data_IF_007831702277
#
_entry.id   IF_007831702277
#
_cell.length_a   1.000
_cell.length_b   1.000
_cell.length_c   1.000
_cell.angle_alpha   90.00
_cell.angle_beta   90.00
_cell.angle_gamma   90.00
#
_symmetry.space_group_name_H-M   'P 1'
#
loop_
_entity.id
_entity.type
_entity.pdbx_description
1 polymer ?
#
# COMPACT_ATOMS: atom_id res chain seq x y z
N UNK A 1 5.98 20.63 17.46
CA UNK A 1 7.06 19.67 16.91
C UNK A 1 6.85 20.04 15.39
N UNK A 2 8.08 19.68 13.96
CA UNK A 2 7.91 20.03 13.13
C UNK A 2 8.39 18.30 12.28
N UNK A 3 7.76 18.10 11.74
CA UNK A 3 7.66 16.82 10.83
C UNK A 3 7.57 16.76 9.66
N UNK A 4 8.67 15.96 8.74
CA UNK A 4 8.64 16.55 7.40
C UNK A 4 8.63 14.58 6.78
N UNK A 5 7.79 14.41 6.23
CA UNK A 5 7.42 13.22 5.48
C UNK A 5 8.55 13.06 3.71
N UNK A 6 9.04 12.23 3.41
CA UNK A 6 9.56 12.39 2.18
C UNK A 6 9.15 11.08 1.46
N UNK A 7 8.33 11.16 0.41
CA UNK A 7 8.25 10.57 -0.47
C UNK A 7 8.18 10.55 -1.84
N UNK A 8 8.84 9.48 -2.49
CA UNK A 8 9.01 9.69 -4.29
C UNK A 8 7.74 9.59 -4.86
N UNK A 9 7.06 8.65 -4.49
CA UNK A 9 6.03 8.07 -5.53
C UNK A 9 4.81 8.26 -4.74
N UNK A 10 3.58 9.35 -5.12
CA UNK A 10 2.26 9.25 -4.69
C UNK A 10 1.98 8.69 -5.50
N UNK A 11 1.73 6.96 -5.68
CA UNK A 11 0.72 6.10 -6.39
C UNK A 11 0.28 5.43 -5.74
N UNK A 12 -0.77 4.89 -6.34
CA UNK A 12 -1.95 3.70 -5.40
C UNK A 12 -2.39 3.83 -4.04
N UNK A 13 -1.84 2.80 -3.51
CA UNK A 13 -1.82 2.65 -2.06
C UNK A 13 -1.41 3.85 -1.14
N UNK A 14 0.16 4.36 -1.91
CA UNK A 14 1.11 5.06 -1.19
C UNK A 14 -0.19 6.50 -1.33
N UNK A 15 -0.28 6.66 -2.03
CA UNK A 15 -1.61 8.02 -2.79
C UNK A 15 -2.53 8.20 -2.09
N UNK A 16 -3.13 6.95 -1.13
CA UNK A 16 -4.20 7.07 -0.46
C UNK A 16 -3.55 6.72 0.91
N UNK A 17 -2.80 6.31 1.22
CA UNK A 17 -2.00 6.58 2.96
C UNK A 17 -1.48 7.70 3.05
N UNK A 18 -1.22 8.26 1.80
CA UNK A 18 -0.80 9.66 2.11
C UNK A 18 -1.64 11.11 2.02
N UNK A 19 -2.79 10.88 1.64
CA UNK A 19 -4.02 11.87 1.55
C UNK A 19 -4.67 11.32 3.03
N UNK A 20 -5.05 10.06 3.45
CA UNK A 20 -5.56 9.57 4.67
C UNK A 20 -3.91 10.32 6.06
N UNK A 21 -3.02 9.96 5.84
CA UNK A 21 -2.30 10.92 6.70
C UNK A 21 -1.85 11.99 6.72
N UNK A 22 -2.03 12.72 5.60
CA UNK A 22 -2.50 14.28 5.55
C UNK A 22 -3.38 15.23 6.32
N UNK A 23 -5.12 14.29 6.02
CA UNK A 23 -6.59 14.22 6.74
C UNK A 23 -5.36 13.87 8.01
N UNK A 24 -5.53 12.98 8.34
CA UNK A 24 -4.81 12.62 9.90
C UNK A 24 -4.13 14.20 11.12
N UNK A 25 -2.75 14.26 10.30
CA UNK A 25 -2.12 15.22 10.77
C UNK A 25 -2.55 16.73 10.43
N UNK A 26 -3.57 17.21 9.85
CA UNK A 26 -3.64 18.08 9.39
C UNK A 26 -5.33 18.32 10.14
N UNK A 27 -5.90 17.82 11.05
CA UNK A 27 -6.44 18.29 11.72
C UNK A 27 -5.96 19.15 12.90
N UNK A 28 -6.67 19.93 12.76
CA UNK A 28 -6.97 21.38 13.77
C UNK A 28 -5.93 21.24 15.12
N UNK A 29 -6.74 20.28 15.80
CA UNK A 29 -6.10 19.56 17.26
C UNK A 29 -5.02 19.36 17.27
N UNK A 30 -4.32 18.03 16.46
CA UNK A 30 -2.93 17.74 16.04
C UNK A 30 -2.38 18.81 15.07
N UNK A 31 -2.44 19.54 14.50
CA UNK A 31 -1.58 20.42 13.62
C UNK A 31 -1.14 21.57 15.15
N UNK A 32 -1.65 21.90 16.12
CA UNK A 32 -1.67 22.60 17.43
C UNK A 32 -0.18 22.23 17.83
N UNK A 33 0.10 20.83 18.01
CA UNK A 33 1.48 20.01 18.61
C UNK A 33 2.38 19.64 17.64
N UNK A 34 1.96 19.50 16.32
CA UNK A 34 2.66 18.97 15.17
C UNK A 34 1.94 19.45 14.23
N UNK A 35 3.41 20.03 13.54
CA UNK A 35 3.21 20.84 11.96
C UNK A 35 4.11 20.15 11.03
N UNK A 36 3.01 19.18 10.10
CA UNK A 36 3.30 18.64 9.24
C UNK A 36 3.71 19.05 7.68
N UNK A 37 4.97 18.49 7.52
CA UNK A 37 5.55 18.82 6.10
C UNK A 37 5.76 17.72 5.26
N UNK A 38 4.76 17.37 3.78
CA UNK A 38 4.73 16.38 3.05
C UNK A 38 5.48 17.08 1.43
N UNK A 39 6.99 16.05 1.36
CA UNK A 39 7.56 16.35 0.12
C UNK A 39 7.60 15.24 -0.40
N UNK A 40 6.82 15.77 -1.76
CA UNK A 40 6.63 15.00 -2.74
C UNK A 40 7.01 14.94 -4.16
N UNK A 41 7.08 13.85 -5.03
CA UNK A 41 7.22 13.86 -6.16
C UNK A 41 6.49 13.94 -7.49
N UNK A 42 5.90 14.88 -7.87
CA UNK A 42 4.76 14.74 -8.55
C UNK A 42 4.80 14.42 -10.41
N UNK A 43 6.11 13.71 -10.22
CA UNK A 43 6.54 13.34 -11.78
C UNK A 43 5.35 11.87 -12.12
N UNK A 44 4.57 11.80 -11.55
CA UNK A 44 3.78 10.18 -12.00
C UNK A 44 2.24 10.13 -12.57
N UNK A 45 2.32 9.79 -13.41
CA UNK A 45 1.11 9.04 -14.22
C UNK A 45 -0.24 9.11 -13.68
N UNK A 46 -1.23 10.23 -13.55
CA UNK A 46 -2.38 10.12 -12.71
C UNK A 46 -2.28 11.20 -11.76
N UNK A 47 -1.24 11.20 -11.08
CA UNK A 47 -0.89 12.81 -10.23
C UNK A 47 -0.41 13.54 -10.53
N UNK A 48 -1.40 14.81 -10.60
CA UNK A 48 -0.52 16.17 -10.94
C UNK A 48 -0.93 16.92 -9.62
N UNK A 49 0.08 17.96 -9.53
CA UNK A 49 0.35 18.79 -8.49
C UNK A 49 -1.14 19.73 -7.59
N UNK A 50 -1.87 19.74 -8.47
CA UNK A 50 -3.45 20.07 -8.39
C UNK A 50 -4.38 19.21 -7.88
N UNK A 51 -4.26 17.85 -8.60
CA UNK A 51 -4.93 16.93 -7.33
C UNK A 51 -4.79 16.96 -6.32
N UNK A 52 -3.12 16.79 -6.05
CA UNK A 52 -2.83 16.51 -4.44
C UNK A 52 -3.27 17.94 -3.40
N UNK A 53 -3.04 18.58 -4.33
CA UNK A 53 -3.71 20.07 -3.45
C UNK A 53 -5.12 20.05 -3.27
N UNK A 54 -5.76 19.54 -3.92
CA UNK A 54 -7.32 19.75 -3.49
C UNK A 54 -7.60 18.41 -2.82
N UNK A 55 -6.91 17.23 -2.77
CA UNK A 55 -7.39 16.23 -2.58
C UNK A 55 -6.82 15.81 -0.71
N UNK A 56 -5.58 16.87 -0.53
CA UNK A 56 -4.81 16.56 0.51
C UNK A 56 -5.48 18.04 1.71
N UNK A 57 -5.32 17.76 2.53
CA UNK A 57 -5.37 18.43 4.00
C UNK A 57 -4.73 19.48 3.86
N UNK A 58 -5.66 20.59 3.77
CA UNK A 58 -4.88 22.31 4.03
C UNK A 58 -4.21 22.49 5.64
N UNK A 59 -4.08 21.50 6.59
CA UNK A 59 -3.37 21.49 7.66
C UNK A 59 -1.94 21.29 7.54
N UNK A 60 -1.54 20.78 6.12
CA UNK A 60 -0.75 20.52 6.00
C UNK A 60 0.22 21.14 5.15
N UNK A 61 1.57 21.22 5.29
CA UNK A 61 2.75 22.23 3.89
C UNK A 61 3.05 20.67 3.15
N UNK A 62 2.60 21.09 1.53
CA UNK A 62 2.96 20.23 0.79
C UNK A 62 3.86 20.95 -0.31
N UNK A 63 5.12 20.51 -0.30
CA UNK A 63 6.66 20.74 -1.10
C UNK A 63 6.23 19.49 -2.42
N UNK A 64 6.23 19.88 -3.38
CA UNK A 64 6.63 19.47 -4.74
C UNK A 64 8.58 19.29 -5.18
N UNK A 65 9.09 18.40 -4.88
CA UNK A 65 10.37 18.05 -6.06
C UNK A 65 10.82 17.09 -6.23
N UNK A 66 11.35 17.07 -7.63
CA UNK A 66 11.12 15.87 -8.62
C UNK A 66 12.54 14.91 -7.97
N UNK A 67 11.99 13.89 -8.14
CA UNK A 67 12.57 12.94 -7.77
C UNK A 67 11.99 11.60 -9.00
N UNK A 68 13.02 10.81 -9.61
CA UNK A 68 12.51 10.16 -10.17
C UNK A 68 12.87 8.25 -10.17
N UNK A 69 11.61 7.39 -10.70
CA UNK A 69 12.03 6.12 -9.93
C UNK A 69 13.31 5.23 -10.19
N UNK A 70 13.68 5.67 -11.07
CA UNK A 70 15.16 4.29 -11.72
C UNK A 70 16.09 5.74 -11.28
N UNK A 71 17.47 4.55 -10.85
CA UNK A 71 18.80 5.07 -10.62
C UNK A 71 18.93 6.31 -11.36
N UNK A 72 19.17 7.84 -11.32
CA UNK A 72 19.55 8.65 -12.34
C UNK A 72 20.79 9.55 -11.55
N UNK A 73 21.78 9.18 -11.61
CA UNK A 73 22.98 9.79 -11.03
C UNK A 73 22.60 11.34 -10.56
N UNK A 74 22.55 12.05 -12.21
CA UNK A 74 22.36 13.40 -12.08
C UNK A 74 21.36 14.15 -11.56
N UNK A 75 20.12 13.26 -11.41
CA UNK A 75 18.40 13.76 -11.09
C UNK A 75 19.09 13.01 -9.47
N UNK A 76 19.59 12.14 -9.42
CA UNK A 76 19.61 12.21 -7.93
C UNK A 76 19.97 12.78 -7.10
N UNK A 77 21.38 13.24 -7.65
CA UNK A 77 22.07 14.27 -7.07
C UNK A 77 21.14 15.57 -7.08
N UNK A 78 21.00 16.11 -7.81
CA UNK A 78 20.02 17.77 -7.75
C UNK A 78 18.58 17.33 -6.70
N UNK A 79 18.46 16.40 -6.97
CA UNK A 79 17.09 16.21 -6.10
C UNK A 79 17.54 15.86 -4.54
N UNK A 80 18.80 15.01 -3.99
CA UNK A 80 19.72 15.18 -2.69
C UNK A 80 19.78 17.41 -2.27
N UNK A 81 20.48 17.42 -3.19
CA UNK A 81 20.85 19.00 -2.96
C UNK A 81 19.49 19.98 -2.64
N UNK A 82 18.33 19.32 -3.26
CA UNK A 82 17.15 20.73 -3.08
C UNK A 82 16.42 19.77 -1.66
N UNK A 83 16.13 18.34 -1.56
CA UNK A 83 15.38 18.24 -0.16
C UNK A 83 16.57 18.62 1.39
N UNK A 84 18.22 18.57 0.55
CA UNK A 84 18.93 19.26 1.72
C UNK A 84 18.19 20.62 2.30
N UNK A 85 18.00 21.96 0.95
CA UNK A 85 18.14 23.03 0.64
C UNK A 85 16.80 23.41 2.07
N UNK A 86 15.64 22.48 1.08
CA UNK A 86 14.28 22.47 2.14
C UNK A 86 14.28 22.13 3.38
N UNK A 87 15.41 21.13 4.13
CA UNK A 87 15.68 20.38 5.21
C UNK A 87 16.41 21.05 6.39
N UNK A 88 16.84 22.23 5.53
CA UNK A 88 17.69 23.24 6.33
C UNK A 88 17.03 24.30 6.83
N UNK A 89 15.61 24.35 5.94
CA UNK A 89 14.93 25.79 5.75
C UNK A 89 13.57 25.30 6.44
N UNK A 90 13.29 24.79 6.91
CA UNK A 90 12.26 23.69 7.50
C UNK A 90 12.77 23.80 9.03
N UNK A 91 13.98 23.33 8.92
CA UNK A 91 14.78 22.79 10.66
C UNK A 91 13.26 21.22 11.04
N UNK A 92 13.32 20.26 10.86
CA UNK A 92 12.45 19.38 11.53
C UNK A 92 12.95 18.70 12.49
N UNK A 93 12.42 18.35 13.40
CA UNK A 93 12.26 17.71 14.53
C UNK A 93 12.84 16.16 14.39
N UNK A 94 11.66 15.55 13.11
CA UNK A 94 11.37 14.33 12.33
C UNK A 94 11.42 14.72 11.37
N UNK A 95 12.30 13.58 10.61
CA UNK A 95 11.96 13.05 9.45
C UNK A 95 11.97 11.90 9.28
N UNK A 96 10.63 11.73 8.18
CA UNK A 96 9.99 10.23 7.82
C UNK A 96 10.30 9.98 6.60
N UNK A 97 11.08 8.84 5.93
CA UNK A 97 11.28 8.64 4.51
C UNK A 97 10.01 7.41 4.05
N UNK A 98 9.71 7.72 3.10
CA UNK A 98 8.66 6.71 2.84
C UNK A 98 9.20 5.84 1.08
N UNK A 99 8.75 4.71 0.91
CA UNK A 99 9.86 4.11 -0.06
C UNK A 99 11.48 4.14 -0.29
N UNK A 100 11.71 3.30 -0.93
CA UNK A 100 13.38 2.76 -1.43
C UNK A 100 14.00 3.67 -1.83
N UNK A 101 13.47 4.60 -2.59
CA UNK A 101 13.72 5.23 -3.81
C UNK A 101 14.03 6.73 -2.35
N UNK A 102 13.08 7.58 -1.93
CA UNK A 102 12.84 8.48 -1.05
C UNK A 102 14.46 7.86 0.48
N UNK A 103 14.11 6.53 0.81
CA UNK A 103 15.01 6.15 1.54
C UNK A 103 16.26 6.72 1.78
N UNK A 104 17.18 6.27 0.27
CA UNK A 104 17.83 6.50 0.11
C UNK A 104 18.43 8.06 0.09
N UNK A 105 17.77 8.79 -1.02
CA UNK A 105 17.71 10.04 -1.22
C UNK A 105 17.80 11.17 -0.01
N UNK A 106 16.88 10.61 1.00
CA UNK A 106 16.43 11.86 2.02
C UNK A 106 17.23 11.13 3.06
N UNK A 107 18.13 10.02 3.29
CA UNK A 107 19.29 9.57 4.33
C UNK A 107 20.64 10.24 3.54
N UNK A 108 20.84 10.69 2.67
CA UNK A 108 22.06 11.28 2.34
C UNK A 108 21.74 12.40 2.53
N UNK A 109 20.84 13.60 1.82
CA UNK A 109 20.15 14.60 2.48
C UNK A 109 20.57 15.23 3.58
N UNK A 110 19.75 14.33 4.83
CA UNK A 110 19.53 14.53 6.13
C UNK A 110 21.14 14.49 6.43
N UNK A 111 21.97 13.56 6.24
CA UNK A 111 23.47 13.75 6.53
C UNK A 111 24.46 15.04 6.28
N UNK A 112 23.85 15.39 4.64
CA UNK A 112 24.96 16.24 4.10
C UNK A 112 24.33 17.78 5.20
N UNK A 113 22.81 18.08 5.63
CA UNK A 113 22.48 18.89 6.42
C UNK A 113 23.11 19.45 7.76
N UNK A 114 24.43 18.26 8.57
CA UNK A 114 24.48 18.18 9.36
C UNK A 114 24.49 18.09 10.97
N UNK A 115 22.96 18.27 10.40
CA UNK A 115 22.35 18.20 12.05
C UNK A 115 21.35 17.28 11.89
N UNK A 116 22.05 16.49 13.34
CA UNK A 116 21.36 15.33 13.86
C UNK A 116 19.69 15.41 14.32
N UNK A 117 19.29 14.35 13.69
CA UNK A 117 17.68 14.26 13.29
C UNK A 117 17.13 13.11 13.50
N UNK A 118 16.09 13.09 14.25
CA UNK A 118 15.49 12.00 14.37
C UNK A 118 14.86 11.38 12.91
N UNK A 119 15.21 10.36 12.26
CA UNK A 119 15.07 9.11 11.29
C UNK A 119 13.86 8.33 11.33
N UNK A 120 12.87 8.54 10.76
CA UNK A 120 11.92 7.42 10.49
C UNK A 120 11.80 6.67 9.03
N UNK A 121 12.13 5.20 8.38
CA UNK A 121 11.61 4.78 7.64
C UNK A 121 11.14 3.81 7.17
N UNK A 122 9.86 4.15 6.01
CA UNK A 122 9.18 2.85 5.93
C UNK A 122 9.30 2.81 4.49
N UNK A 123 9.47 1.39 4.17
CA UNK A 123 9.99 0.76 3.13
C UNK A 123 8.56 0.73 1.84
N UNK A 124 7.41 0.63 3.12
CA UNK A 124 6.02 0.27 2.19
C UNK A 124 6.34 -0.95 1.04
N UNK A 125 7.12 -2.27 1.01
CA UNK A 125 7.25 -3.26 0.42
C UNK A 125 9.01 -2.98 0.07
N UNK A 126 9.84 -3.53 0.32
CA UNK A 126 11.28 -3.47 0.57
C UNK A 126 11.41 -4.03 -1.72
N UNK A 127 12.13 -2.94 -2.10
CA UNK A 127 12.19 -3.35 -3.53
C UNK A 127 13.17 -4.76 -4.14
N UNK A 128 13.61 -5.07 -2.98
CA UNK A 128 14.39 -6.43 -3.01
C UNK A 128 13.47 -7.58 -2.62
N UNK A 129 12.19 -7.10 -2.53
CA UNK A 129 11.08 -8.84 -3.06
C UNK A 129 10.58 -8.50 -3.98
N UNK A 130 10.70 -7.60 -4.84
CA UNK A 130 10.19 -7.79 -6.25
C UNK A 130 10.95 -9.04 -7.19
N UNK A 131 9.75 -9.46 -7.87
CA UNK A 131 9.70 -10.96 -8.43
C UNK A 131 10.60 -10.82 -9.86
N UNK A 132 9.69 -9.79 -10.63
CA UNK A 132 9.99 -9.15 -11.78
C UNK A 132 11.55 -8.80 -11.83
N UNK A 133 12.54 -8.52 -11.23
CA UNK A 133 14.15 -8.45 -11.54
C UNK A 133 14.98 -9.49 -10.73
N UNK A 134 15.93 -9.42 -11.64
CA UNK A 134 16.94 -10.34 -11.44
C UNK A 134 17.61 -10.76 -9.89
N UNK A 135 17.81 -11.95 -9.49
CA UNK A 135 18.41 -12.01 -8.59
C UNK A 135 19.84 -11.46 -8.05
N UNK A 136 20.72 -11.08 -8.70
CA UNK A 136 21.45 -10.23 -8.68
C UNK A 136 20.99 -8.66 -8.37
N UNK A 137 20.21 -7.90 -8.70
CA UNK A 137 19.47 -7.11 -8.54
C UNK A 137 18.59 -6.82 -7.25
N UNK A 138 17.93 -8.22 -6.78
CA UNK A 138 17.54 -8.00 -5.40
C UNK A 138 18.57 -7.82 -4.61
N UNK A 139 19.62 -8.74 -4.61
CA UNK A 139 20.88 -9.14 -3.63
C UNK A 139 21.03 -7.87 -3.49
N UNK A 140 22.02 -6.42 -4.77
CA UNK A 140 22.52 -5.21 -4.57
C UNK A 140 21.22 -4.68 -3.76
N UNK A 141 19.74 -4.51 -4.14
CA UNK A 141 19.23 -3.51 -3.44
C UNK A 141 18.99 -4.19 -1.96
N UNK A 142 19.07 -5.40 -1.42
CA UNK A 142 19.01 -5.79 0.14
C UNK A 142 20.77 -5.20 0.99
N UNK A 143 21.72 -5.31 -0.63
CA UNK A 143 22.90 -4.86 0.29
C UNK A 143 22.58 -3.27 0.71
N UNK A 144 22.20 -2.04 -0.64
CA UNK A 144 21.94 -0.72 -0.32
C UNK A 144 21.28 -0.47 0.85
N UNK A 145 20.10 -1.39 1.22
CA UNK A 145 18.94 -1.21 2.28
C UNK A 145 19.82 -1.19 3.50
N UNK A 146 20.79 -2.38 3.59
CA UNK A 146 21.72 -2.87 5.15
C UNK A 146 22.28 -1.93 5.15
N UNK A 147 23.70 -1.52 4.10
CA UNK A 147 24.41 -0.79 4.13
C UNK A 147 24.03 0.72 4.45
N UNK A 148 22.75 1.55 3.74
CA UNK A 148 22.40 2.69 4.43
C UNK A 148 21.43 2.48 6.03
N UNK A 149 21.00 1.79 5.95
CA UNK A 149 20.96 1.40 7.67
C UNK A 149 22.34 1.61 8.62
N UNK A 150 23.17 1.08 8.40
CA UNK A 150 24.28 1.38 8.98
C UNK A 150 25.09 2.16 9.22
N UNK A 151 24.97 2.89 7.52
CA UNK A 151 25.81 4.44 7.41
C UNK A 151 24.73 5.31 8.30
N UNK A 152 23.67 5.33 7.76
CA UNK A 152 22.81 6.96 8.13
C UNK A 152 22.10 6.49 9.66
N UNK A 153 21.60 5.22 10.06
CA UNK A 153 20.90 4.68 11.36
C UNK A 153 19.32 5.00 10.74
N UNK A 154 18.79 5.21 11.78
CA UNK A 154 17.16 5.06 12.13
C UNK A 154 16.14 4.36 12.09
N UNK A 155 15.15 4.68 12.67
CA UNK A 155 14.10 3.48 12.74
C UNK A 155 13.47 3.17 11.55
N UNK A 156 13.11 1.84 11.38
CA UNK A 156 12.08 1.23 10.49
C UNK A 156 11.07 1.29 10.99
N UNK A 157 9.98 1.51 10.35
CA UNK A 157 8.71 1.64 10.17
C UNK A 157 8.14 0.49 9.86
N UNK A 158 8.19 -0.54 9.94
CA UNK A 158 7.69 -1.53 9.31
C UNK A 158 5.46 -1.44 8.66
N UNK A 159 5.20 -1.95 7.66
CA UNK A 159 3.88 -1.56 7.45
C UNK A 159 3.21 -3.15 8.02
N UNK A 160 3.70 -4.21 8.11
CA UNK A 160 2.97 -5.53 8.42
C UNK A 160 4.19 -6.52 8.76
N UNK A 161 3.36 -7.50 9.51
CA UNK A 161 4.09 -8.42 10.16
C UNK A 161 5.44 -9.43 9.70
N UNK A 162 5.42 -9.68 8.30
CA UNK A 162 6.18 -10.14 8.00
C UNK A 162 7.50 -9.08 7.34
N UNK A 163 7.18 -7.92 6.93
CA UNK A 163 7.75 -7.00 7.14
C UNK A 163 8.72 -6.05 7.68
N UNK A 164 8.18 -6.26 9.19
CA UNK A 164 8.63 -6.20 10.70
C UNK A 164 9.82 -7.33 10.61
N UNK A 165 9.47 -8.62 10.32
CA UNK A 165 10.66 -9.34 10.53
C UNK A 165 11.49 -9.38 9.87
N UNK A 166 11.60 -9.43 8.66
CA UNK A 166 12.81 -8.56 8.02
C UNK A 166 13.36 -7.48 7.63
N UNK A 167 13.02 -6.62 8.44
CA UNK A 167 13.35 -4.82 9.43
C UNK A 167 14.27 -5.33 10.30
N UNK A 168 13.73 -6.78 11.12
CA UNK A 168 14.18 -6.51 12.19
C UNK A 168 16.11 -7.38 12.33
N UNK A 169 16.50 -7.63 11.11
CA UNK A 169 17.26 -8.10 10.48
C UNK A 169 18.12 -7.49 9.85
N UNK A 170 17.54 -6.27 9.66
CA UNK A 170 18.58 -5.23 8.91
C UNK A 170 18.46 -3.67 10.33
N UNK A 171 18.23 -3.58 10.54
CA UNK A 171 17.66 -2.52 12.12
C UNK A 171 17.12 -2.45 13.15
N UNK A 172 17.30 -1.26 13.72
CA UNK A 172 16.06 -1.20 14.90
C UNK A 172 15.05 -0.87 14.13
N UNK A 173 13.76 -1.26 14.57
CA UNK A 173 12.56 -1.21 13.60
C UNK A 173 11.12 -1.29 14.97
N UNK A 174 9.86 -0.56 14.54
CA UNK A 174 8.89 -0.93 14.66
C UNK A 174 7.55 -1.10 14.20
N UNK A 175 6.77 -1.45 14.53
CA UNK A 175 5.74 -2.18 13.31
C UNK A 175 4.52 -1.20 13.77
N UNK A 176 3.95 -0.09 12.61
CA UNK A 176 3.08 0.86 12.60
C UNK A 176 2.42 0.20 10.92
N UNK A 177 1.58 -0.65 11.16
CA UNK A 177 0.73 -1.18 10.08
C UNK A 177 0.01 0.00 9.24
N UNK A 178 0.10 -0.44 8.19
CA UNK A 178 -1.06 0.62 7.21
C UNK A 178 -2.22 0.49 7.14
N UNK A 179 -3.47 1.35 7.46
CA UNK A 179 -5.02 0.95 7.51
C UNK A 179 -5.66 1.51 6.67
N UNK A 180 -7.06 1.32 6.57
CA UNK A 180 -7.83 2.04 5.59
C UNK A 180 -8.95 2.74 6.74
N UNK A 181 -9.97 3.87 6.15
CA UNK A 181 -10.91 4.35 6.45
C UNK A 181 -12.25 3.15 6.76
N UNK A 182 -12.31 2.94 7.84
CA UNK A 182 -13.68 1.95 8.13
C UNK A 182 -14.54 2.49 7.91
N UNK A 183 -14.82 3.35 7.93
CA UNK A 183 -16.23 4.83 8.19
C UNK A 183 -16.81 4.95 6.83
N UNK A 184 -15.60 5.45 6.44
CA UNK A 184 -15.91 5.68 5.28
C UNK A 184 -16.35 4.29 3.55
N UNK A 185 -15.56 3.44 4.10
CA UNK A 185 -16.05 2.21 3.25
C UNK A 185 -17.34 1.31 3.79
N UNK A 186 -17.24 1.24 4.74
CA UNK A 186 -18.67 0.67 5.76
C UNK A 186 -19.85 1.64 4.77
N UNK A 187 -19.73 2.71 4.66
CA UNK A 187 -21.17 3.16 3.59
C UNK A 187 -21.69 2.89 2.78
N UNK A 188 -20.66 2.02 2.13
CA UNK A 188 -21.00 1.38 0.76
C UNK A 188 -21.21 0.25 0.71
N UNK A 189 -21.56 -0.64 2.21
CA UNK A 189 -21.56 -2.25 2.31
C UNK A 189 -23.28 -2.30 2.01
N UNK A 190 -23.81 -3.11 1.34
CA UNK A 190 -25.44 -3.51 1.36
C UNK A 190 -25.21 -4.78 1.17
N UNK A 191 -26.00 -6.06 1.41
CA UNK A 191 -25.59 -6.93 1.37
C UNK A 191 -26.59 -7.33 -0.07
N UNK A 192 -25.85 -8.26 -0.77
CA UNK A 192 -26.24 -8.71 -2.46
C UNK A 192 -26.25 -9.72 -2.19
N UNK A 193 -26.96 -10.68 -3.47
CA UNK A 193 -26.65 -11.99 -3.93
C UNK A 193 -26.67 -11.85 -5.77
N UNK A 194 -25.76 -12.23 -6.05
CA UNK A 194 -25.45 -13.01 -7.27
C UNK A 194 -26.12 -14.31 -7.49
N UNK A 195 -26.47 -14.12 -9.05
CA UNK A 195 -27.12 -15.18 -9.99
C UNK A 195 -25.53 -16.62 -9.75
N UNK A 196 -24.75 -15.44 -9.92
CA UNK A 196 -23.56 -16.70 -10.07
C UNK A 196 -22.13 -16.13 -9.57
N UNK A 197 -21.67 -16.63 -9.09
CA UNK A 197 -20.20 -16.32 -8.05
C UNK A 197 -19.76 -15.31 -8.53
N UNK A 198 -19.45 -14.50 -8.28
CA UNK A 198 -18.35 -13.28 -8.91
C UNK A 198 -17.25 -13.05 -8.13
N UNK A 199 -16.37 -13.16 -8.68
CA UNK A 199 -14.87 -12.83 -8.34
C UNK A 199 -14.17 -11.89 -8.47
N UNK A 200 -13.08 -11.15 -8.06
CA UNK A 200 -12.88 -9.76 -7.75
C UNK A 200 -11.60 -9.45 -7.14
N UNK A 201 -11.03 -8.60 -8.19
CA UNK A 201 -10.04 -8.11 -7.57
C UNK A 201 -10.03 -6.21 -7.95
N UNK A 202 -9.37 -5.54 -7.26
CA UNK A 202 -9.32 -4.06 -7.35
C UNK A 202 -7.70 -3.55 -7.59
N UNK A 203 -7.17 -2.64 -8.30
CA UNK A 203 -5.95 -2.07 -8.59
C UNK A 203 -5.30 -1.93 -10.06
N UNK A 204 -4.30 -1.79 -9.81
CA UNK A 204 -3.99 -1.62 -11.50
C UNK A 204 -3.27 -2.47 -12.42
N UNK A 205 -3.51 -3.14 -13.60
CA UNK A 205 -2.85 -4.44 -14.21
C UNK A 205 -1.73 -4.18 -14.40
N UNK A 206 -0.68 -4.50 -13.47
CA UNK A 206 0.25 -4.39 -13.25
C UNK A 206 1.22 -5.78 -13.58
N UNK A 207 2.41 -6.01 -13.62
CA UNK A 207 3.20 -7.18 -13.38
C UNK A 207 2.91 -7.33 -12.07
N UNK A 208 2.91 -6.67 -11.33
CA UNK A 208 2.64 -6.92 -9.79
C UNK A 208 1.98 -7.74 -9.30
N UNK A 209 0.71 -6.94 -10.27
CA UNK A 209 -0.44 -7.53 -9.79
C UNK A 209 -1.30 -9.36 -10.32
N UNK A 210 -0.07 -9.92 -11.42
CA UNK A 210 0.19 -11.04 -11.88
C UNK A 210 -1.32 -11.26 -12.52
N UNK A 211 -1.89 -10.44 -13.61
CA UNK A 211 -2.96 -10.48 -14.78
C UNK A 211 -3.04 -11.48 -15.49
N UNK A 212 -1.92 -12.11 -15.70
CA UNK A 212 -1.59 -13.76 -16.59
C UNK A 212 -2.77 -14.79 -15.59
N UNK A 213 -2.23 -15.14 -14.13
CA UNK A 213 -2.46 -16.04 -13.17
C UNK A 213 -4.02 -15.57 -13.08
N UNK A 214 -4.74 -14.45 -13.11
CA UNK A 214 -6.35 -14.32 -12.75
C UNK A 214 -6.80 -14.34 -14.31
N UNK A 215 -5.89 -14.17 -15.19
CA UNK A 215 -6.59 -14.71 -16.44
C UNK A 215 -6.95 -16.55 -16.56
N UNK A 216 -5.49 -16.87 -16.12
CA UNK A 216 -5.72 -18.55 -15.87
C UNK A 216 -7.00 -18.84 -14.68
N UNK A 217 -6.99 -17.92 -13.83
CA UNK A 217 -8.15 -19.10 -13.01
C UNK A 217 -9.24 -18.63 -13.22
N UNK A 218 -9.55 -17.31 -14.50
CA UNK A 218 -11.09 -16.95 -14.96
C UNK A 218 -11.14 -18.14 -16.03
N UNK A 219 -9.95 -18.80 -16.88
CA UNK A 219 -10.82 -19.87 -17.77
C UNK A 219 -10.66 -20.99 -17.31
N UNK A 220 -10.20 -21.48 -15.98
CA UNK A 220 -10.35 -22.56 -15.42
C UNK A 220 -11.77 -22.51 -14.49
N UNK A 221 -12.23 -21.63 -14.38
CA UNK A 221 -13.75 -21.26 -13.64
C UNK A 221 -14.33 -20.68 -13.90
N UNK A 222 -15.27 -21.17 -15.69
CA UNK A 222 -15.90 -20.77 -16.71
C UNK A 222 -17.86 -20.38 -16.31
N UNK A 223 -17.50 -21.26 -14.87
CA UNK A 223 -19.44 -20.84 -14.60
C UNK A 223 -19.67 -19.34 -13.42
N UNK A 224 -17.96 -19.07 -12.88
CA UNK A 224 -18.14 -17.68 -12.62
C UNK A 224 -17.87 -16.66 -13.07
N UNK A 225 -18.30 -15.12 -12.13
CA UNK A 225 -18.16 -14.30 -12.85
C UNK A 225 -17.01 -13.15 -12.61
N UNK A 226 -16.04 -12.95 -13.77
CA UNK A 226 -14.86 -12.88 -12.87
C UNK A 226 -14.66 -10.73 -13.10
N UNK A 227 -14.39 -10.42 -12.24
CA UNK A 227 -14.48 -8.44 -12.24
C UNK A 227 -12.37 -8.03 -12.11
N UNK A 228 -12.36 -7.47 -12.64
CA UNK A 228 -10.99 -6.76 -12.84
C UNK A 228 -11.79 -5.07 -12.49
N UNK A 229 -11.82 -4.41 -11.35
CA UNK A 229 -12.13 -3.04 -11.27
C UNK A 229 -10.02 -2.02 -10.65
N UNK A 230 -10.20 -1.32 -12.00
CA UNK A 230 -9.02 -0.66 -12.48
C UNK A 230 -8.40 -1.08 -14.16
N UNK A 231 -7.61 -0.76 -14.40
CA UNK A 231 -7.12 -0.79 -15.54
C UNK A 231 -5.17 -0.95 -15.43
N UNK A 232 -4.77 -1.04 -16.82
CA UNK A 232 -3.17 -1.03 -17.11
C UNK A 232 -2.53 -0.69 -18.19
N UNK A 233 -1.46 -1.25 -18.21
CA UNK A 233 -0.73 -1.33 -19.57
C UNK A 233 -0.41 -2.93 -19.85
N UNK A 234 -0.93 -3.98 -19.07
CA UNK A 234 -0.87 -5.60 -18.91
C UNK A 234 -2.70 -6.02 -19.22
N UNK A 235 -3.82 -4.57 -19.61
CA UNK A 235 -5.21 -5.10 -19.37
C UNK A 235 -4.80 -6.47 -20.99
N UNK A 236 -4.13 -5.89 -22.27
CA UNK A 236 -4.29 -7.06 -22.64
C UNK A 236 -3.76 -8.47 -22.69
N UNK A 237 -3.27 -8.65 -21.45
CA UNK A 237 -3.08 -10.10 -21.06
C UNK A 237 -4.50 -11.04 -20.58
N UNK A 238 -5.63 -9.83 -20.32
CA UNK A 238 -7.01 -10.59 -19.52
C UNK A 238 -8.10 -10.80 -20.96
N UNK A 239 -8.20 -11.93 -20.98
CA UNK A 239 -8.63 -12.30 -22.44
C UNK A 239 -9.80 -13.44 -22.17
N UNK A 240 -9.79 -13.71 -20.97
CA UNK A 240 -11.53 -14.93 -20.65
C UNK A 240 -12.37 -13.89 -20.64
N UNK A 241 -13.53 -15.40 -21.37
CA UNK A 241 -14.98 -14.44 -21.68
C UNK A 241 -15.44 -14.10 -20.91
N UNK A 242 -15.23 -14.69 -19.59
CA UNK A 242 -15.96 -14.26 -18.38
C UNK A 242 -15.40 -13.21 -17.63
N UNK A 243 -14.41 -12.47 -17.88
CA UNK A 243 -13.89 -11.08 -16.96
C UNK A 243 -14.65 -9.50 -17.68
N UNK A 244 -14.87 -9.32 -16.71
CA UNK A 244 -15.20 -7.65 -17.06
C UNK A 244 -14.06 -6.53 -16.26
N UNK A 245 -13.58 -6.30 -17.42
CA UNK A 245 -12.60 -5.21 -16.42
C UNK A 245 -13.28 -3.86 -16.53
N UNK A 246 -13.50 -3.01 -15.34
CA UNK A 246 -14.09 -1.82 -15.15
C UNK A 246 -13.00 -0.50 -15.56
N UNK A 247 -12.15 -0.80 -15.97
CA UNK A 247 -11.49 0.18 -16.59
C UNK A 247 -11.15 1.32 -15.02
N UNK A 248 -10.57 2.48 -15.73
CA UNK A 248 -10.23 3.78 -14.22
C UNK A 248 -11.37 4.21 -13.73
N UNK A 249 -11.54 3.81 -12.32
CA UNK A 249 -12.39 4.49 -11.72
C UNK A 249 -12.03 5.46 -10.95
N UNK A 250 -12.78 7.15 -11.03
CA UNK A 250 -11.87 8.07 -9.96
C UNK A 250 -12.93 8.30 -9.02
N UNK A 251 -14.10 8.25 -9.12
CA UNK A 251 -14.76 8.26 -7.81
C UNK A 251 -14.37 7.01 -7.36
N UNK A 252 -14.04 7.18 -5.78
CA UNK A 252 -13.95 6.28 -5.32
C UNK A 252 -15.15 5.61 -4.50
N UNK A 253 -16.15 6.27 -4.45
CA UNK A 253 -17.70 6.00 -4.10
C UNK A 253 -18.20 4.73 -5.30
N UNK A 254 -18.28 5.18 -6.11
CA UNK A 254 -18.38 3.69 -7.53
C UNK A 254 -17.19 3.00 -6.82
N UNK A 255 -16.02 2.79 -7.05
CA UNK A 255 -15.05 1.77 -6.14
C UNK A 255 -15.71 1.00 -5.47
N UNK A 256 -15.55 1.51 -4.34
CA UNK A 256 -16.32 0.61 -3.23
C UNK A 256 -17.70 -0.05 -3.48
N UNK A 257 -18.64 0.54 -4.33
CA UNK A 257 -20.10 -0.27 -5.14
C UNK A 257 -19.34 -1.41 -5.66
N UNK A 258 -18.63 -1.35 -6.82
CA UNK A 258 -18.14 -2.49 -7.65
C UNK A 258 -17.33 -3.24 -6.68
N UNK A 259 -16.74 -2.82 -5.64
CA UNK A 259 -16.48 -3.58 -4.82
C UNK A 259 -16.77 -4.25 -3.61
N UNK A 260 -18.71 -3.74 -3.60
CA UNK A 260 -19.14 -4.72 -2.60
C UNK A 260 -19.81 -5.55 -3.51
N UNK A 261 -19.97 -5.30 -5.23
CA UNK A 261 -20.74 -6.03 -5.88
C UNK A 261 -19.97 -7.58 -6.10
N UNK A 262 -18.78 -7.65 -5.30
CA UNK A 262 -18.16 -9.19 -5.78
C UNK A 262 -18.64 -10.23 -4.61
N UNK A 263 -18.23 -11.46 -4.58
CA UNK A 263 -19.34 -12.35 -3.93
C UNK A 263 -17.46 -12.73 -3.02
N UNK A 264 -16.03 -13.12 -3.61
CA UNK A 264 -15.20 -12.71 -3.29
C UNK A 264 -14.10 -12.10 -4.02
N UNK A 265 -13.08 -12.01 -2.93
CA UNK A 265 -11.95 -10.96 -3.34
C UNK A 265 -10.68 -11.77 -3.70
N UNK A 266 -10.26 -11.92 -4.63
CA UNK A 266 -8.89 -13.05 -5.13
C UNK A 266 -7.71 -11.78 -5.44
N UNK A 267 -6.93 -11.85 -5.03
CA UNK A 267 -5.46 -11.24 -5.02
C UNK A 267 -4.41 -12.12 -5.40
N UNK A 268 -4.04 -12.09 -7.16
CA UNK A 268 -2.93 -12.85 -7.50
C UNK A 268 -1.74 -12.13 -7.45
N UNK A 269 -1.48 -11.64 -6.77
CA UNK A 269 -0.35 -10.49 -6.49
C UNK A 269 1.34 -11.33 -6.59
N UNK A 270 2.60 -11.09 -7.51
CA UNK A 270 3.57 -11.63 -7.34
C UNK A 270 4.15 -11.49 -5.77
N UNK A 271 4.01 -9.56 -5.34
CA UNK A 271 4.90 -9.36 -4.40
C UNK A 271 3.89 -8.40 -3.71
N UNK A 272 3.51 -8.13 -3.04
CA UNK A 272 2.90 -6.72 -1.88
C UNK A 272 4.07 -5.95 -0.69
N UNK A 273 3.37 -5.22 -0.51
CA UNK A 273 3.97 -4.37 0.75
C UNK A 273 3.05 -4.79 2.08
N UNK A 274 2.01 -4.10 1.92
CA UNK A 274 1.09 -4.30 2.98
C UNK A 274 -0.47 -3.55 1.84
N UNK A 275 -1.47 -4.65 1.19
CA UNK A 275 -2.44 -4.57 0.02
C UNK A 275 -3.18 -3.62 0.79
N UNK A 276 -3.78 -2.56 0.54
CA UNK A 276 -4.71 -1.59 0.69
C UNK A 276 -6.25 -1.88 0.05
N UNK A 277 -6.10 -2.36 -1.11
CA UNK A 277 -7.49 -2.79 -1.77
C UNK A 277 -8.05 -4.12 -1.00
N UNK A 278 -7.08 -5.49 -0.54
CA UNK A 278 -7.59 -6.52 0.01
C UNK A 278 -8.11 -5.50 1.76
N UNK A 279 -7.01 -4.89 2.27
CA UNK A 279 -8.19 -4.35 3.27
C UNK A 279 -9.69 -3.72 2.99
N UNK A 280 -9.47 -3.12 1.80
CA UNK A 280 -10.68 -2.15 1.46
C UNK A 280 -12.30 -3.41 1.32
N UNK A 281 -11.61 -4.60 0.85
CA UNK A 281 -12.54 -5.95 0.52
C UNK A 281 -12.79 -6.77 2.00
N UNK A 282 -11.72 -6.56 2.49
CA UNK A 282 -11.90 -6.98 4.30
C UNK A 282 -13.45 -6.15 5.11
N UNK A 283 -13.11 -4.73 4.40
CA UNK A 283 -14.44 -4.08 5.22
C UNK A 283 -15.57 -3.57 4.65
N UNK A 284 -15.17 -4.68 3.42
CA UNK A 284 -16.95 -5.04 2.76
C UNK A 284 -17.48 -6.66 3.18
N UNK A 285 -16.57 -7.42 3.93
CA UNK A 285 -17.73 -8.32 4.48
C UNK A 285 -16.68 -9.67 3.55
N UNK A 286 -16.04 -9.26 2.68
CA UNK A 286 -15.32 -9.73 1.05
C UNK A 286 -14.50 -11.29 1.81
N UNK A 287 -14.75 -12.22 1.34
CA UNK A 287 -13.74 -13.37 1.81
C UNK A 287 -12.72 -13.03 0.90
N UNK A 288 -11.39 -13.63 1.50
CA UNK A 288 -10.22 -13.63 0.83
C UNK A 288 -9.68 -14.67 -0.11
N UNK A 289 -9.40 -14.86 -0.99
CA UNK A 289 -8.15 -15.58 -1.82
C UNK A 289 -7.12 -14.87 -2.31
N UNK A 290 -6.23 -15.46 -2.03
CA UNK A 290 -4.94 -14.31 -1.65
C UNK A 290 -3.62 -15.63 -2.27
N UNK A 291 -2.61 -14.92 -3.13
CA UNK A 291 -1.12 -15.35 -3.38
C UNK A 291 -0.77 -16.02 -1.96
N UNK A 292 -0.05 -16.99 -1.37
CA UNK A 292 0.99 -16.95 -0.34
C UNK A 292 1.92 -15.84 -0.61
N UNK A 293 2.00 -15.09 -0.31
CA UNK A 293 3.40 -13.95 -0.48
C UNK A 293 3.20 -12.83 1.15
N UNK A 294 4.32 -12.39 1.01
CA UNK A 294 4.71 -11.44 2.13
C UNK A 294 3.40 -10.24 1.81
N UNK A 295 2.93 -9.36 2.67
CA UNK A 295 2.01 -8.57 2.43
C UNK A 295 0.12 -9.50 2.68
N UNK A 296 0.27 -10.11 1.81
CA UNK A 296 -1.32 -11.02 1.95
C UNK A 296 -1.10 -12.00 2.81
N UNK A 297 -0.43 -12.98 3.32
CA UNK A 297 -0.23 -13.64 4.91
C UNK A 297 -0.16 -12.49 5.84
N UNK A 298 0.24 -11.72 5.96
CA UNK A 298 -0.13 -10.45 6.95
C UNK A 298 -1.71 -9.86 7.32
N UNK A 299 -2.31 -10.22 6.31
CA UNK A 299 -3.48 -10.15 6.08
C UNK A 299 -4.30 -11.01 6.51
N UNK A 300 -4.31 -12.07 5.42
CA UNK A 300 -5.54 -13.28 5.28
C UNK A 300 -4.90 -14.25 6.14
N UNK A 301 -5.54 -14.48 7.45
CA UNK A 301 -6.03 -15.87 8.22
C UNK A 301 -6.58 -17.08 7.43
N UNK A 302 -5.68 -17.88 7.35
CA UNK A 302 -6.17 -19.02 6.88
C UNK A 302 -7.47 -19.66 7.19
N UNK A 303 -8.26 -20.14 6.69
CA UNK A 303 -9.85 -20.95 7.23
C UNK A 303 -10.26 -19.68 8.18
N UNK A 304 -10.19 -18.84 8.42
CA UNK A 304 -10.87 -17.89 9.35
C UNK A 304 -11.48 -16.68 8.40
N UNK A 305 -10.58 -15.89 7.63
CA UNK A 305 -10.77 -14.60 6.49
C UNK A 305 -10.66 -14.96 5.55
N UNK A 306 -10.26 -16.19 5.01
CA UNK A 306 -10.02 -16.62 3.39
C UNK A 306 -9.03 -17.43 3.57
N UNK A 307 -8.26 -17.79 2.43
CA UNK A 307 -7.38 -18.74 2.11
C UNK A 307 -6.32 -18.27 1.48
N UNK A 308 -5.01 -18.74 1.73
CA UNK A 308 -4.03 -18.39 0.78
C UNK A 308 -3.03 -19.54 -0.09
N UNK A 309 -2.90 -19.41 -1.51
CA UNK A 309 -2.44 -20.59 -2.19
C UNK A 309 -1.47 -20.18 -2.99
N UNK A 310 -0.63 -21.32 -3.20
CA UNK A 310 0.44 -21.24 -4.38
C UNK A 310 0.58 -22.13 -4.82
N UNK A 311 -0.59 -22.86 -5.19
CA UNK A 311 -0.86 -23.66 -6.77
C UNK A 311 -2.62 -23.15 -7.20
N UNK A 312 -2.53 -23.43 -8.29
CA UNK A 312 -4.12 -23.25 -9.04
C UNK A 312 -5.10 -23.92 -8.76
N UNK A 313 -4.46 -25.21 -7.98
CA UNK A 313 -5.18 -26.37 -8.08
C UNK A 313 -6.02 -26.22 -6.67
N UNK A 314 -5.41 -25.59 -5.90
CA UNK A 314 -5.78 -25.22 -4.64
C UNK A 314 -7.30 -25.21 -4.77
N UNK A 315 -7.42 -24.16 -5.58
CA UNK A 315 -8.57 -23.14 -5.43
C UNK A 315 -10.25 -23.62 -5.91
N UNK A 316 -9.68 -24.94 -6.89
CA UNK A 316 -10.92 -25.92 -6.65
C UNK A 316 -11.78 -25.87 -5.51
N UNK A 317 -10.91 -26.51 -4.65
CA UNK A 317 -11.32 -26.51 -2.76
C UNK A 317 -12.06 -25.40 -2.22
N UNK A 318 -11.03 -24.36 -2.68
CA UNK A 318 -11.91 -23.22 -1.86
C UNK A 318 -13.03 -22.46 -2.70
N UNK A 319 -13.23 -22.48 -3.78
CA UNK A 319 -14.13 -22.20 -4.46
C UNK A 319 -15.44 -22.80 -3.93
N UNK A 320 -15.09 -24.37 -4.12
CA UNK A 320 -15.92 -25.25 -3.38
C UNK A 320 -17.20 -25.07 -2.45
N UNK A 321 -15.64 -24.67 -1.44
CA UNK A 321 -16.33 -23.95 -0.01
C UNK A 321 -16.93 -22.58 -0.03
N UNK A 322 -16.45 -22.06 -0.98
CA UNK A 322 -17.36 -20.48 -0.58
C UNK A 322 -18.54 -20.14 -2.31
N UNK A 323 -19.08 -21.30 -2.39
CA UNK A 323 -20.06 -21.56 -2.75
C UNK A 323 -20.88 -21.31 -2.14
N UNK A 324 -21.04 -21.66 -1.17
CA UNK A 324 -21.93 -21.50 0.30
C UNK A 324 -21.95 -20.28 0.54
N UNK A 325 -23.06 -19.24 0.57
CA UNK A 325 -23.26 -18.06 1.21
C UNK A 325 -23.07 -18.00 2.54
N UNK A 326 -23.50 -18.75 3.17
CA UNK A 326 -23.37 -18.89 4.86
C UNK A 326 -21.53 -19.14 5.02
N UNK A 327 -20.71 -19.62 4.50
CA UNK A 327 -19.82 -19.53 4.33
C UNK A 327 -18.77 -18.23 4.17
N UNK A 328 -19.36 -18.13 2.94
CA UNK A 328 -19.13 -16.53 2.61
C UNK A 328 -19.17 -15.41 3.21
N UNK A 329 -20.51 -15.39 4.38
CA UNK A 329 -21.00 -14.53 5.06
C UNK A 329 -19.55 -14.56 6.86
N UNK A 330 -19.24 -16.11 6.83
CA UNK A 330 -18.75 -16.05 8.15
C UNK A 330 -17.21 -15.58 7.89
N UNK A 331 -16.82 -16.00 6.67
CA UNK A 331 -15.50 -15.49 6.43
C UNK A 331 -15.05 -13.78 6.29
N UNK A 332 -16.09 -13.58 5.48
CA UNK A 332 -16.24 -12.12 5.54
C UNK A 332 -16.38 -11.02 6.61
N UNK A 333 -17.24 -12.01 7.71
CA UNK A 333 -17.32 -11.35 8.77
C UNK A 333 -15.76 -11.12 9.84
N UNK A 334 -15.52 -12.01 9.96
CA UNK A 334 -14.27 -12.30 10.12
C UNK A 334 -12.89 -11.57 9.85
N UNK A 335 -13.03 -11.33 8.54
CA UNK A 335 -12.36 -10.68 7.50
C UNK A 335 -12.45 -8.61 8.10
N UNK A 336 -13.72 -8.56 8.27
CA UNK A 336 -14.16 -7.06 8.91
C UNK A 336 -13.95 -7.02 10.44
N UNK A 337 -14.04 -7.72 11.25
CA UNK A 337 -13.56 -7.84 12.69
C UNK A 337 -12.24 -7.63 12.64
N UNK A 338 -11.06 -8.37 12.11
CA UNK A 338 -9.67 -8.50 11.66
C UNK A 338 -9.40 -6.83 11.51
N UNK A 339 -10.19 -6.55 10.13
CA UNK A 339 -9.39 -5.52 9.72
C UNK A 339 -9.93 -4.20 11.00
N UNK A 340 -10.73 -4.14 11.75
CA UNK A 340 -11.06 -3.27 12.65
C UNK A 340 -10.11 -3.56 14.03
N UNK A 341 -9.47 -4.88 13.99
CA UNK A 341 -8.34 -4.46 15.29
C UNK A 341 -7.13 -4.25 15.31
N UNK A 342 -6.69 -4.54 13.70
CA UNK A 342 -5.55 -4.28 13.23
C UNK A 342 -5.08 -3.07 11.68
N UNK A 343 -6.23 -2.63 11.27
CA UNK A 343 -5.91 -2.10 10.16
C UNK A 343 -6.54 -0.60 10.04
N UNK A 344 -7.11 -0.11 10.71
CA UNK A 344 -7.98 1.16 10.97
C UNK A 344 -7.22 2.04 11.16
N UNK A 345 -7.06 2.89 10.26
CA UNK A 345 -6.04 3.79 9.96
C UNK A 345 -5.72 5.34 11.20
N UNK A 346 -6.94 5.29 11.68
CA UNK A 346 -7.26 6.57 12.83
C UNK A 346 -6.07 5.75 13.98
N UNK A 347 -7.00 4.73 14.03
CA UNK A 347 -5.74 3.73 15.11
C UNK A 347 -4.48 3.57 15.06
N UNK A 348 -3.92 3.13 13.75
CA UNK A 348 -2.24 3.37 13.68
C UNK A 348 -1.83 4.81 12.71
N UNK A 349 -2.19 5.50 12.83
CA UNK A 349 -2.38 6.97 12.32
C UNK A 349 -1.55 7.41 14.51
N UNK A 350 -2.80 7.20 15.48
CA UNK A 350 -2.34 7.31 17.00
C UNK A 350 -1.10 6.74 16.96
N UNK A 351 -0.82 5.73 17.06
CA UNK A 351 0.36 4.87 17.38
C UNK A 351 1.58 5.73 16.88
N UNK A 352 1.52 5.86 15.42
CA UNK A 352 2.48 6.98 14.65
C UNK A 352 2.68 8.46 15.32
N UNK A 353 1.72 8.42 16.18
CA UNK A 353 1.88 10.26 16.32
C UNK A 353 2.15 10.07 18.05
N UNK A 354 2.15 8.82 18.42
CA UNK A 354 2.39 8.65 19.62
C UNK A 354 4.55 8.29 19.58
N UNK A 355 4.66 7.61 18.77
CA UNK A 355 5.84 7.17 18.39
C UNK A 355 6.72 8.61 18.24
N UNK A 356 5.99 9.94 17.41
CA UNK A 356 7.20 11.04 17.37
C UNK A 356 6.94 11.68 18.61
N UNK A 357 6.23 11.45 19.40
CA UNK A 357 6.60 12.36 20.93
C UNK A 357 7.06 11.87 21.61
N UNK A 358 7.32 10.26 21.37
CA UNK A 358 8.65 9.33 22.26
C UNK A 358 10.02 10.25 22.14
#
# INVERSE_FOLDING_TARGET
MKVVHIVEALEGGVYTYFRDLSNFFGDEEINKTIQTTIIYSGNRNGVSSEKVKSEFSKGVNLISISMVREISPFQDLKSIFKLKKELEKINPDIIHLHSSKAGVLGRIACFLSLKKKKIFYSPHGYAFLRTDISSSARKLYAAIEKSLQQLFGGTILACGDTEFEIAKKIGPSKLIRNGVDIQEIRQHFSPHQNTKLTVGILGRITAARNPKLFNEIALKFTDFNFIWIGDGDLNHLITGPNIQIKGWILDKSIVFKELNSIDVYLQTSLWEGLPIALLEAMVLEKPIIATNIIGNKDIVLPNQTGFLFDHIDELDSYFEILKDAQKRLYFGKNALKRCKELFDKNQNFKQLLTLYQE
#
